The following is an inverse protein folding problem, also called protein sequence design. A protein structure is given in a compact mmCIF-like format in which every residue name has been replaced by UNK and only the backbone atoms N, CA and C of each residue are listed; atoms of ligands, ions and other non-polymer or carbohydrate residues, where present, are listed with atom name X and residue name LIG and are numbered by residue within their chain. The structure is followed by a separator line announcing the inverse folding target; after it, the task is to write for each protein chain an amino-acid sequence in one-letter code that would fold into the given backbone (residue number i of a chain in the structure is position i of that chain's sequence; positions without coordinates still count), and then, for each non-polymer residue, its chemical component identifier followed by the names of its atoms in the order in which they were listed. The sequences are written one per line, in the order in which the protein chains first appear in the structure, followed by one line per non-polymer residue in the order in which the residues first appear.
data_IF_854895812995
#
_entry.id   IF_854895812995
#
_cell.length_a   1.000
_cell.length_b   1.000
_cell.length_c   1.000
_cell.angle_alpha   90.00
_cell.angle_beta   90.00
_cell.angle_gamma   90.00
#
_symmetry.space_group_name_H-M   'P 1'
#
loop_
_entity.id
_entity.type
_entity.pdbx_description
1 polymer ?
#
# COMPACT_ATOMS: atom_id res chain seq x y z
N UNK A 1 -1.43 -4.41 -1.47
CA UNK A 1 -0.27 -4.38 -2.67
C UNK A 1 -0.98 -3.63 -3.86
N UNK A 2 -0.59 -2.41 -4.66
CA UNK A 2 -1.31 -1.63 -5.77
C UNK A 2 -1.79 -0.07 -5.08
N UNK A 3 -1.28 0.61 -6.05
CA UNK A 3 -1.39 1.94 -5.91
C UNK A 3 -2.75 2.35 -6.76
N UNK A 4 -3.87 1.68 -7.20
CA UNK A 4 -4.83 2.03 -8.34
C UNK A 4 -5.94 2.32 -7.26
N UNK A 5 -7.12 2.73 -7.77
CA UNK A 5 -8.27 3.12 -7.38
C UNK A 5 -8.50 2.25 -6.32
N UNK A 6 -8.64 0.89 -6.38
CA UNK A 6 -9.26 -0.12 -5.23
C UNK A 6 -8.21 0.04 -3.80
N UNK A 7 -7.02 -0.38 -4.54
CA UNK A 7 -6.09 0.01 -3.37
C UNK A 7 -6.15 0.80 -2.24
N UNK A 8 -6.24 2.20 -3.07
CA UNK A 8 -6.57 3.52 -2.23
C UNK A 8 -7.82 3.47 -1.60
N UNK A 9 -9.20 3.41 -2.15
CA UNK A 9 -9.96 2.99 -1.67
C UNK A 9 -9.87 1.31 -0.13
N UNK A 10 -9.78 0.57 -0.94
CA UNK A 10 -9.20 -0.11 0.50
C UNK A 10 -8.58 0.15 1.78
N UNK A 11 -7.50 1.03 1.32
CA UNK A 11 -6.31 1.35 2.77
C UNK A 11 -7.37 2.44 3.34
N UNK A 12 -7.95 2.98 3.19
CA UNK A 12 -8.54 3.98 3.64
C UNK A 12 -9.54 3.43 4.36
N UNK A 13 -10.79 1.89 3.91
CA UNK A 13 -11.47 1.27 4.47
C UNK A 13 -11.02 0.55 5.74
N UNK A 14 -10.18 0.13 5.39
CA UNK A 14 -8.74 -0.78 6.57
C UNK A 14 -8.70 -0.11 7.85
N UNK A 15 -8.00 1.55 7.36
CA UNK A 15 -7.95 2.55 8.14
C UNK A 15 -9.16 3.01 9.08
N UNK A 16 -10.07 2.92 8.58
CA UNK A 16 -11.32 3.13 9.47
C UNK A 16 -11.55 2.34 10.07
N UNK A 17 -11.57 0.82 10.06
CA UNK A 17 -12.05 -0.58 10.89
C UNK A 17 -10.78 -1.01 11.24
N UNK A 18 -10.10 0.42 11.45
CA UNK A 18 -8.74 0.40 12.57
C UNK A 18 -7.68 -0.73 12.56
N UNK A 19 -7.88 -0.93 11.37
CA UNK A 19 -6.35 -1.85 10.82
C UNK A 19 -4.90 -1.04 10.66
N UNK A 20 -3.57 -1.29 10.60
CA UNK A 20 -2.49 -0.47 10.56
C UNK A 20 -2.48 -1.32 9.06
N UNK A 21 -1.89 -0.18 8.05
CA UNK A 21 -2.28 -0.27 6.47
C UNK A 21 -0.80 0.22 6.19
N UNK A 22 0.05 -0.54 5.31
CA UNK A 22 0.84 -0.30 4.37
C UNK A 22 0.78 -0.32 3.35
N UNK A 23 1.03 0.29 2.06
CA UNK A 23 0.31 0.24 0.68
C UNK A 23 1.75 0.56 0.37
N UNK A 24 1.80 -0.91 -0.50
CA UNK A 24 3.26 -0.90 -1.19
C UNK A 24 2.79 -0.85 -2.82
N UNK A 25 3.94 0.54 -3.62
CA UNK A 25 3.36 0.30 -5.06
C UNK A 25 4.46 0.31 -5.64
N UNK A 26 4.69 -1.02 -6.53
CA UNK A 26 5.97 -0.88 -7.77
C UNK A 26 6.35 0.16 -8.47
N UNK A 27 4.89 0.42 -8.86
CA UNK A 27 5.69 1.70 -9.72
C UNK A 27 5.84 3.25 -9.42
N UNK A 28 6.20 3.27 -8.25
CA UNK A 28 6.92 4.38 -7.32
C UNK A 28 5.73 5.98 -7.56
N UNK A 29 4.26 5.73 -8.35
CA UNK A 29 3.29 6.50 -8.40
C UNK A 29 1.78 5.86 -7.90
N UNK A 30 1.01 6.22 -6.90
CA UNK A 30 -0.22 6.08 -6.49
C UNK A 30 -0.99 6.32 -8.56
N UNK A 31 -2.68 5.68 -8.74
CA UNK A 31 -3.08 6.68 -9.45
C UNK A 31 -2.17 6.73 -11.09
N UNK A 32 -1.04 5.86 -11.31
CA UNK A 32 -0.09 6.36 -12.18
C UNK A 32 -0.84 6.80 -13.09
N UNK A 33 -1.52 6.09 -13.70
CA UNK A 33 -2.37 6.47 -15.52
C UNK A 33 -3.26 7.45 -15.14
N UNK A 34 -4.13 7.83 -14.18
CA UNK A 34 -5.07 8.58 -14.29
C UNK A 34 -5.37 10.22 -13.79
N UNK A 35 -4.28 10.36 -12.83
CA UNK A 35 -3.42 11.84 -12.25
C UNK A 35 -2.38 12.28 -12.57
N UNK A 36 -2.18 13.60 -12.57
CA UNK A 36 -0.99 14.15 -13.04
C UNK A 36 0.06 14.22 -11.49
N UNK A 37 0.92 14.44 -11.38
CA UNK A 37 1.94 14.58 -10.46
C UNK A 37 1.18 15.36 -9.40
N UNK A 38 0.59 16.59 -9.59
CA UNK A 38 0.35 17.36 -8.43
C UNK A 38 -0.63 16.72 -7.48
N UNK A 39 -1.96 16.13 -8.31
CA UNK A 39 -2.85 15.59 -7.88
C UNK A 39 -2.84 14.70 -6.88
N UNK A 40 -1.38 13.91 -7.38
CA UNK A 40 -1.08 12.60 -6.62
C UNK A 40 -0.14 13.20 -5.44
N UNK A 41 0.32 13.97 -5.18
CA UNK A 41 1.20 14.27 -4.12
C UNK A 41 0.09 14.78 -3.20
N UNK A 42 -1.17 15.64 -3.68
CA UNK A 42 -1.96 15.71 -2.26
C UNK A 42 -3.00 14.23 -2.35
N UNK A 43 -3.11 13.31 -2.75
CA UNK A 43 -3.75 12.50 -2.63
C UNK A 43 -2.99 11.55 -1.46
N UNK A 44 -1.14 11.26 -1.67
CA UNK A 44 -0.36 10.72 -0.78
C UNK A 44 -0.27 11.44 0.55
N UNK A 45 -0.35 12.64 0.59
CA UNK A 45 -0.52 13.37 1.94
C UNK A 45 -1.95 12.96 2.26
N UNK A 46 -3.28 12.89 2.13
CA UNK A 46 -4.00 12.85 2.75
C UNK A 46 -3.73 11.14 2.93
N UNK A 47 -3.36 10.38 2.43
CA UNK A 47 -3.41 9.08 3.01
C UNK A 47 -2.38 8.68 4.04
N UNK A 48 -1.48 9.45 4.07
CA UNK A 48 -0.89 9.60 4.97
C UNK A 48 -1.12 10.41 6.10
N UNK A 49 -2.12 11.26 6.18
CA UNK A 49 -2.62 11.78 7.08
C UNK A 49 -3.57 11.30 7.74
N UNK A 50 -4.43 9.99 7.13
CA UNK A 50 -4.93 9.46 7.88
C UNK A 50 -4.30 8.08 8.08
N UNK A 51 -3.33 8.00 8.25
CA UNK A 51 -1.75 6.86 8.54
C UNK A 51 -1.71 5.78 7.48
N UNK A 52 -1.88 5.71 6.75
CA UNK A 52 -1.99 4.93 5.38
C UNK A 52 0.03 5.34 5.16
N UNK A 53 0.92 3.86 5.63
CA UNK A 53 2.23 3.91 5.37
C UNK A 53 1.90 4.01 3.89
N UNK A 54 2.91 4.65 2.46
CA UNK A 54 2.94 4.66 1.22
C UNK A 54 4.70 3.61 1.16
N UNK A 55 5.07 2.31 0.32
CA UNK A 55 6.30 2.15 -0.23
C UNK A 55 5.87 2.31 -1.37
N UNK A 56 7.21 2.86 -2.14
CA UNK A 56 7.16 3.03 -3.58
C UNK A 56 8.24 2.61 -4.19
N UNK A 57 8.26 2.32 -5.36
CA UNK A 57 9.20 1.59 -6.35
C UNK A 57 9.57 0.39 -5.57
N UNK A 58 9.07 -0.66 -4.89
CA UNK A 58 9.21 -1.12 -4.48
C UNK A 58 9.03 -2.93 -4.81
N UNK A 59 9.49 -3.78 -5.06
CA UNK A 59 9.06 -5.09 -6.02
C UNK A 59 8.44 -6.00 -4.32
N UNK A 60 7.69 -6.95 -4.52
CA UNK A 60 7.18 -7.66 -3.34
C UNK A 60 7.22 -9.08 -3.07
N UNK A 61 7.57 -9.93 -2.33
CA UNK A 61 7.74 -11.23 -2.44
C UNK A 61 6.50 -11.64 -1.09
N UNK A 62 6.28 -12.49 -0.84
CA UNK A 62 5.16 -13.08 0.40
C UNK A 62 5.76 -14.37 1.11
N UNK A 63 5.58 -14.29 2.32
CA UNK A 63 6.60 -14.73 3.59
C UNK A 63 5.28 -15.68 4.70
N UNK A 64 4.92 -17.33 4.60
CA UNK A 64 4.66 -17.67 5.58
C UNK A 64 4.30 -18.92 5.37
N UNK A 65 3.95 -20.01 6.42
CA UNK A 65 4.42 -21.57 6.61
C UNK A 65 2.68 -21.76 6.38
N UNK A 66 1.83 -22.19 4.97
CA UNK A 66 0.40 -22.34 4.63
C UNK A 66 -0.55 -21.04 5.19
N UNK A 67 0.20 -19.71 5.87
CA UNK A 67 -0.69 -18.62 5.60
C UNK A 67 0.13 -17.89 5.61
N UNK A 68 -0.21 -16.36 5.18
CA UNK A 68 0.57 -15.09 4.94
C UNK A 68 0.97 -15.00 6.50
N UNK A 69 1.98 -14.12 6.48
CA UNK A 69 3.22 -14.43 8.04
C UNK A 69 3.84 -12.59 7.34
N UNK A 70 4.07 -12.61 6.46
CA UNK A 70 5.05 -11.39 6.22
C UNK A 70 4.62 -11.04 4.59
N UNK A 71 5.21 -9.54 4.21
CA UNK A 71 5.45 -8.81 2.89
C UNK A 71 6.92 -8.76 3.14
N UNK A 72 8.12 -9.88 1.74
CA UNK A 72 9.69 -9.25 1.80
C UNK A 72 9.33 -7.76 0.98
N UNK A 73 10.02 -7.33 1.55
CA UNK A 73 10.73 -5.85 0.27
C UNK A 73 11.90 -5.25 0.54
N UNK A 74 12.35 -5.10 -0.58
CA UNK A 74 13.54 -4.23 -0.49
C UNK A 74 13.93 -3.47 0.70
N UNK A 75 13.31 -3.27 1.32
CA UNK A 75 13.71 -2.26 3.02
C UNK A 75 13.63 -3.15 4.11
N UNK A 76 12.92 -4.90 4.16
CA UNK A 76 13.00 -5.46 5.43
C UNK A 76 11.83 -5.98 4.88
N UNK A 77 11.19 -6.98 6.25
CA UNK A 77 10.47 -8.07 6.28
C UNK A 77 9.29 -7.24 6.91
N UNK A 78 8.00 -7.11 6.83
CA UNK A 78 6.95 -6.56 6.98
C UNK A 78 6.04 -7.48 7.29
N UNK A 79 5.61 -7.40 8.91
CA UNK A 79 5.26 -8.54 9.53
C UNK A 79 3.46 -8.54 8.95
N UNK A 80 2.19 -8.84 8.12
CA UNK A 80 1.36 -8.66 7.95
C UNK A 80 0.08 -9.94 8.09
N UNK A 81 -0.71 -10.29 8.56
CA UNK A 81 -2.14 -11.62 8.34
C UNK A 81 -2.64 -11.57 6.93
N UNK A 82 -2.69 -10.08 6.73
CA UNK A 82 -3.61 -9.68 5.43
C UNK A 82 -3.03 -8.90 4.47
N UNK A 83 -2.79 -9.76 3.15
CA UNK A 83 -2.62 -8.77 1.68
C UNK A 83 -3.43 -8.76 1.04
N UNK A 84 -4.09 -7.18 0.58
CA UNK A 84 -4.74 -7.33 -0.50
C UNK A 84 -3.77 -7.12 -1.93
N UNK A 85 -4.04 -7.50 -3.09
CA UNK A 85 -3.53 -7.47 -4.40
C UNK A 85 -4.43 -6.85 -5.23
N UNK A 86 -4.44 -5.75 -6.25
CA UNK A 86 -4.60 -4.95 -6.91
C UNK A 86 -3.94 -3.65 -7.79
#
# INVERSE_FOLDING_TARGET
VGGGYIGIEMAETFRRLGLQVTMIVRSGKVLRTTVDDEIRQLVRSELALHGVEILQDVPVSFEGEGNLEAVITASGRHDCDIALLG
#
